data_IF_242867842356
#
_entry.id   IF_242867842356
#
_cell.length_a   1.000
_cell.length_b   1.000
_cell.length_c   1.000
_cell.angle_alpha   90.00
_cell.angle_beta   90.00
_cell.angle_gamma   90.00
#
_symmetry.space_group_name_H-M   'P 1'
#
loop_
_entity.id
_entity.type
_entity.pdbx_description
1 polymer ?
#
# COMPACT_ATOMS: atom_id res chain seq x y z
N UNK A 1 -34.80 -11.82 19.00
CA UNK A 1 -34.83 -10.99 17.91
C UNK A 1 -34.14 -11.99 17.51
N UNK A 2 -34.48 -12.86 16.25
CA UNK A 2 -33.54 -13.65 15.61
C UNK A 2 -32.90 -12.62 14.34
N UNK A 3 -31.56 -12.75 14.38
CA UNK A 3 -31.08 -12.32 13.34
C UNK A 3 -31.10 -12.31 12.33
N UNK A 4 -31.64 -11.14 11.41
CA UNK A 4 -31.66 -11.42 9.76
C UNK A 4 -30.66 -11.83 9.25
N UNK A 5 -30.09 -12.52 8.78
CA UNK A 5 -28.80 -12.46 7.68
C UNK A 5 -29.48 -11.70 6.59
N UNK A 6 -28.72 -10.82 6.05
CA UNK A 6 -29.15 -9.92 4.56
C UNK A 6 -28.44 -10.90 4.09
N UNK A 7 -29.49 -11.49 2.66
CA UNK A 7 -28.81 -12.11 1.74
C UNK A 7 -28.59 -11.27 0.63
N UNK A 8 -27.15 -11.33 0.78
CA UNK A 8 -26.49 -10.35 -0.50
C UNK A 8 -26.87 -11.59 -1.41
N UNK A 9 -27.76 -10.52 -2.65
CA UNK A 9 -27.74 -11.36 -4.09
C UNK A 9 -26.29 -11.08 -4.78
N UNK A 10 -25.65 -11.96 -5.18
CA UNK A 10 -24.35 -11.57 -6.06
C UNK A 10 -25.00 -11.49 -7.11
N UNK A 11 -24.96 -10.09 -7.31
CA UNK A 11 -24.92 -9.58 -8.88
C UNK A 11 -23.64 -9.36 -9.51
N UNK A 12 -22.87 -10.15 -10.34
CA UNK A 12 -22.01 -10.17 -11.03
C UNK A 12 -21.08 -8.78 -11.13
N UNK A 13 -21.10 -8.20 -10.17
CA UNK A 13 -20.29 -6.73 -10.22
C UNK A 13 -18.83 -6.63 -11.30
N UNK A 14 -18.75 -6.27 -11.88
CA UNK A 14 -17.24 -5.79 -12.92
C UNK A 14 -16.64 -5.29 -12.24
N UNK A 15 -15.67 -5.67 -11.64
CA UNK A 15 -14.56 -5.03 -10.60
C UNK A 15 -13.57 -4.09 -11.36
N UNK A 16 -13.99 -2.80 -12.22
CA UNK A 16 -13.46 -2.36 -13.18
C UNK A 16 -12.20 -1.49 -12.89
N UNK A 17 -12.28 -0.46 -11.55
CA UNK A 17 -11.16 0.01 -10.86
C UNK A 17 -9.51 -1.09 -10.54
N UNK A 18 -9.87 -2.03 -9.73
CA UNK A 18 -9.37 -2.91 -9.74
C UNK A 18 -8.61 -4.34 -10.65
N UNK A 19 -9.55 -3.94 -11.61
CA UNK A 19 -8.97 -4.66 -12.82
C UNK A 19 -7.74 -4.56 -13.55
N UNK A 20 -7.39 -3.02 -12.95
CA UNK A 20 -6.20 -2.62 -13.44
C UNK A 20 -5.13 -2.99 -12.52
N UNK A 21 -4.80 -3.55 -11.71
CA UNK A 21 -3.41 -3.90 -10.89
C UNK A 21 -3.11 -4.22 -11.70
N UNK A 22 -1.76 -4.26 -11.90
CA UNK A 22 -0.43 -4.65 -12.71
C UNK A 22 0.59 -5.22 -11.99
N UNK A 23 0.59 -5.16 -10.55
CA UNK A 23 2.12 -5.37 -9.73
C UNK A 23 1.72 -5.73 -8.16
N UNK A 24 2.16 -6.87 -7.77
CA UNK A 24 2.28 -7.04 -6.59
C UNK A 24 3.76 -6.92 -6.02
N UNK A 25 4.30 -6.22 -4.78
CA UNK A 25 4.97 -6.08 -4.56
C UNK A 25 5.13 -5.96 -2.42
N UNK A 26 5.99 -6.89 -2.05
CA UNK A 26 5.61 -7.19 -0.33
C UNK A 26 6.71 -5.98 0.39
N UNK A 27 6.57 -5.39 1.13
CA UNK A 27 7.59 -4.42 2.53
C UNK A 27 7.39 -4.99 3.25
N UNK A 28 8.12 -4.28 4.19
CA UNK A 28 8.28 -4.54 6.22
C UNK A 28 7.88 -2.93 6.49
N UNK A 29 6.55 -2.38 6.85
CA UNK A 29 6.54 -1.01 6.79
C UNK A 29 7.04 -1.41 8.61
N UNK A 30 7.77 -0.06 8.83
CA UNK A 30 7.94 0.29 10.18
C UNK A 30 6.55 1.94 10.54
N UNK A 31 6.31 1.23 12.36
CA UNK A 31 5.04 2.59 12.21
C UNK A 31 6.29 3.84 12.65
N UNK A 32 6.02 5.17 11.71
CA UNK A 32 6.91 6.50 11.93
C UNK A 32 6.65 6.76 13.30
N UNK A 33 5.52 6.23 14.16
CA UNK A 33 6.05 7.00 15.70
C UNK A 33 6.62 5.52 16.38
N UNK A 34 6.78 4.55 15.81
CA UNK A 34 7.23 3.25 17.44
C UNK A 34 7.92 2.28 15.79
N UNK A 35 9.31 2.56 15.71
CA UNK A 35 10.71 1.54 14.95
C UNK A 35 10.93 0.39 15.81
N UNK A 36 9.97 0.54 16.68
CA UNK A 36 9.81 -1.70 17.01
C UNK A 36 8.83 -2.46 16.98
N UNK A 37 8.33 -1.78 16.11
CA UNK A 37 7.05 -2.52 15.51
C UNK A 37 6.96 -2.42 14.19
N UNK A 38 6.54 -3.55 12.99
CA UNK A 38 6.77 -3.61 11.72
C UNK A 38 5.56 -4.54 11.43
N UNK A 39 5.38 -4.38 10.02
CA UNK A 39 4.12 -5.20 9.34
C UNK A 39 4.48 -5.75 8.01
N UNK A 40 4.11 -6.68 7.72
CA UNK A 40 4.30 -7.16 6.09
C UNK A 40 3.41 -6.53 5.87
N UNK A 41 3.97 -5.71 3.91
CA UNK A 41 2.70 -5.36 3.68
C UNK A 41 3.09 -5.61 1.87
N UNK A 42 1.49 -6.40 1.83
CA UNK A 42 1.65 -6.57 0.45
C UNK A 42 0.72 -5.37 -0.62
N UNK A 43 1.61 -4.78 -1.49
CA UNK A 43 0.96 -3.93 -2.48
C UNK A 43 0.68 -4.52 -3.85
N UNK A 44 -0.71 -4.27 -3.54
CA UNK A 44 -1.67 -4.23 -5.02
C UNK A 44 -1.54 -3.38 -5.21
N UNK A 45 -0.71 -2.99 -6.89
CA UNK A 45 -0.62 -1.57 -7.54
C UNK A 45 -1.20 -1.76 -8.56
N UNK A 46 -1.89 -0.27 -8.87
CA UNK A 46 -1.96 -0.05 -10.51
C UNK A 46 -1.53 1.03 -10.80
N UNK A 47 -1.38 1.03 -12.03
CA UNK A 47 -0.43 2.47 -12.26
C UNK A 47 -1.34 3.63 -12.46
N UNK A 48 -0.49 4.95 -11.91
CA UNK A 48 -1.34 6.37 -12.34
C UNK A 48 -1.57 6.76 -13.42
N UNK A 49 -3.01 7.40 -13.65
CA UNK A 49 -3.22 8.54 -14.93
C UNK A 49 -2.47 9.79 -14.94
N UNK A 50 -2.21 10.21 -13.58
CA UNK A 50 -2.24 11.92 -13.64
C UNK A 50 -0.59 11.92 -13.62
N UNK A 51 -0.10 12.61 -14.15
CA UNK A 51 1.27 13.51 -14.59
C UNK A 51 1.91 13.72 -13.19
N UNK A 52 3.15 12.85 -12.92
CA UNK A 52 3.98 12.03 -12.00
C UNK A 52 3.27 11.64 -11.03
N UNK A 53 2.08 10.58 -10.81
CA UNK A 53 1.75 9.82 -9.99
C UNK A 53 2.29 8.34 -10.94
N UNK A 54 2.95 7.57 -10.35
CA UNK A 54 3.47 6.37 -10.84
C UNK A 54 2.49 5.23 -10.18
N UNK A 55 2.14 4.99 -9.36
CA UNK A 55 1.37 3.88 -8.96
C UNK A 55 0.19 4.37 -7.60
N UNK A 56 -0.88 3.47 -7.39
CA UNK A 56 -1.66 3.69 -6.62
C UNK A 56 -1.93 2.31 -6.27
N UNK A 57 -1.74 2.15 -4.89
CA UNK A 57 -1.29 0.59 -4.06
C UNK A 57 -2.53 0.34 -3.33
N UNK A 58 -2.91 -0.60 -3.07
CA UNK A 58 -3.83 -1.39 -1.92
C UNK A 58 -3.22 -2.34 -1.35
N UNK A 59 -3.05 -1.89 0.17
CA UNK A 59 -2.06 -3.16 0.99
C UNK A 59 -3.12 -3.63 2.02
N UNK A 60 -1.95 -5.39 1.81
CA UNK A 60 -2.70 -6.11 2.35
C UNK A 60 -2.04 -6.42 3.61
N UNK A 61 -2.43 -7.39 4.94
CA UNK A 61 -1.15 -7.37 5.91
C UNK A 61 -0.79 -9.41 5.29
N UNK A 62 -1.02 -9.85 4.46
CA UNK A 62 -1.12 -11.03 3.30
C UNK A 62 -1.57 -11.05 2.02
N UNK A 63 -0.80 -12.37 1.28
CA UNK A 63 -1.60 -12.36 0.28
C UNK A 63 -2.84 -13.50 -0.04
N UNK A 64 -3.12 -14.24 1.26
CA UNK A 64 -4.05 -14.90 1.58
C UNK A 64 -5.44 -14.38 1.00
N UNK A 65 -6.66 -14.86 0.49
CA UNK A 65 -7.67 -14.32 0.61
C UNK A 65 -8.88 -13.53 1.69
N UNK A 66 -8.11 -13.72 2.53
CA UNK A 66 -8.88 -13.76 4.27
C UNK A 66 -7.59 -12.12 4.52
N UNK A 67 -6.77 -11.87 3.85
CA UNK A 67 -5.97 -10.80 4.19
C UNK A 67 -6.78 -9.45 4.68
N UNK A 68 -6.43 -8.83 5.59
CA UNK A 68 -7.06 -7.58 5.86
C UNK A 68 -6.38 -6.40 4.63
N UNK A 69 -7.30 -5.33 4.62
CA UNK A 69 -7.11 -4.12 3.98
C UNK A 69 -6.74 -3.52 5.27
N UNK A 70 -5.29 -3.17 5.34
CA UNK A 70 -4.51 -2.27 6.23
C UNK A 70 -4.07 -0.80 5.72
N UNK A 71 -4.02 -0.69 4.60
CA UNK A 71 -3.84 0.71 3.98
C UNK A 71 -3.76 0.82 2.55
N UNK A 72 -3.40 2.27 2.23
CA UNK A 72 -3.22 2.51 0.79
C UNK A 72 -1.16 3.11 0.79
N UNK A 73 -1.31 2.81 -0.67
CA UNK A 73 0.21 3.87 -0.88
C UNK A 73 -0.38 4.67 -1.86
N UNK A 74 0.67 5.78 -2.01
CA UNK A 74 0.82 6.42 -3.39
C UNK A 74 2.05 6.66 -3.81
N UNK A 75 2.64 6.16 -5.08
CA UNK A 75 4.09 6.35 -5.07
C UNK A 75 3.89 7.67 -6.60
N UNK A 76 4.91 8.66 -5.98
CA UNK A 76 5.11 9.64 -7.42
C UNK A 76 6.65 9.21 -7.38
N UNK A 77 6.29 10.29 -8.80
CA UNK A 77 7.89 10.44 -9.45
C UNK A 77 8.99 11.46 -8.47
N UNK A 78 10.46 11.53 -9.02
CA UNK A 78 11.20 12.80 -7.84
C UNK A 78 10.92 13.33 -8.21
N UNK A 79 10.50 13.99 -9.81
CA UNK A 79 10.28 15.69 -9.93
C UNK A 79 8.98 16.04 -9.19
N UNK A 80 7.82 14.87 -9.24
CA UNK A 80 6.58 15.20 -8.39
C UNK A 80 6.80 15.38 -6.99
N UNK A 81 7.77 14.78 -6.55
CA UNK A 81 8.01 15.42 -4.95
C UNK A 81 8.63 16.19 -4.51
N UNK A 82 10.07 16.66 -5.76
CA UNK A 82 10.79 18.21 -5.55
C UNK A 82 9.71 19.49 -5.76
N UNK A 83 9.01 18.88 -6.56
CA UNK A 83 7.90 20.29 -6.77
C UNK A 83 7.10 20.58 -5.22
N UNK A 84 6.97 19.50 -3.91
CA UNK A 84 6.18 19.85 -3.15
C UNK A 84 6.92 20.56 -2.12
N UNK A 85 6.05 21.17 -1.24
CA UNK A 85 6.35 22.04 -0.19
C UNK A 85 7.41 21.66 0.48
N UNK A 86 7.97 21.78 1.56
CA UNK A 86 8.86 21.40 2.73
C UNK A 86 7.98 20.40 3.74
N UNK A 87 6.66 21.01 3.98
CA UNK A 87 6.21 20.25 5.02
C UNK A 87 5.61 19.22 4.53
N UNK A 88 5.24 18.93 3.18
CA UNK A 88 4.61 18.26 2.59
C UNK A 88 5.89 16.87 2.88
N UNK A 89 6.60 16.66 1.77
CA UNK A 89 7.96 16.38 2.03
C UNK A 89 8.12 15.19 2.91
N UNK A 90 8.17 15.89 3.67
CA UNK A 90 8.38 14.81 5.36
C UNK A 90 7.72 13.72 5.45
N UNK A 91 6.21 13.97 4.84
CA UNK A 91 5.45 13.13 5.00
C UNK A 91 5.54 12.42 4.05
N UNK A 92 6.31 12.00 3.28
CA UNK A 92 6.51 11.04 2.14
C UNK A 92 8.03 10.47 2.28
N UNK A 93 8.55 9.27 2.26
CA UNK A 93 9.77 8.03 2.05
C UNK A 93 10.15 8.16 0.79
N UNK A 94 12.07 7.63 0.95
CA UNK A 94 12.00 7.39 -0.56
C UNK A 94 12.26 5.81 -0.29
N UNK A 95 11.72 5.20 -1.67
CA UNK A 95 12.02 4.10 -1.71
C UNK A 95 13.35 3.33 -1.93
N UNK A 96 14.00 4.25 -2.20
CA UNK A 96 15.57 3.57 -2.42
C UNK A 96 16.01 3.03 -1.09
N UNK A 97 15.93 4.04 -0.36
CA UNK A 97 15.90 2.98 1.41
C UNK A 97 15.55 1.70 1.40
N UNK A 98 14.34 1.57 1.20
CA UNK A 98 13.20 -0.02 1.09
C UNK A 98 13.88 -0.68 0.25
N UNK A 99 14.22 -0.60 -0.90
CA UNK A 99 15.08 -1.72 -1.32
C UNK A 99 16.70 -2.24 -1.58
N UNK A 100 17.29 -0.76 -0.85
CA UNK A 100 19.03 -1.13 -0.45
C UNK A 100 18.78 -1.77 0.86
N UNK A 101 17.71 -1.52 1.43
CA UNK A 101 17.64 -2.73 2.98
C UNK A 101 17.10 -3.76 2.74
N UNK A 102 16.43 -4.16 1.67
CA UNK A 102 15.78 -5.32 1.36
C UNK A 102 14.48 -5.12 2.06
N UNK A 103 14.17 -4.23 2.65
CA UNK A 103 12.79 -3.90 2.69
C UNK A 103 11.54 -4.23 2.02
N UNK A 104 12.15 -4.32 0.99
CA UNK A 104 11.15 -4.32 -0.86
C UNK A 104 11.15 -5.22 -1.49
N UNK A 105 10.83 -6.33 -1.74
CA UNK A 105 10.76 -7.37 -2.26
C UNK A 105 9.69 -8.10 -3.57
N UNK A 106 10.18 -8.79 -4.40
CA UNK A 106 8.90 -9.11 -5.01
C UNK A 106 9.09 -10.75 -4.99
N UNK A 107 7.50 -10.86 -4.20
CA UNK A 107 7.19 -12.45 -3.94
C UNK A 107 7.41 -13.55 -4.73
N UNK A 108 7.49 -13.21 -6.15
CA UNK A 108 7.74 -14.21 -7.21
C UNK A 108 8.55 -14.72 -7.80
N UNK A 109 10.12 -13.64 -6.97
CA UNK A 109 11.74 -14.01 -6.56
C UNK A 109 12.12 -14.22 -7.77
N UNK A 110 12.19 -14.38 -9.54
CA UNK A 110 12.50 -14.02 -10.12
C UNK A 110 13.68 -13.06 -10.71
N UNK A 111 14.60 -13.61 -9.53
CA UNK A 111 16.14 -12.92 -9.98
C UNK A 111 16.71 -12.30 -11.53
N UNK A 112 16.65 -11.11 -11.54
CA UNK A 112 17.46 -10.02 -12.68
C UNK A 112 16.66 -9.84 -13.78
N UNK A 113 15.54 -10.00 -13.71
CA UNK A 113 14.18 -9.28 -14.84
C UNK A 113 13.56 -8.08 -14.02
N UNK A 114 13.54 -8.45 -12.83
CA UNK A 114 13.03 -7.13 -11.58
C UNK A 114 13.73 -6.35 -11.61
N UNK A 115 15.58 -5.93 -11.74
CA UNK A 115 16.08 -5.23 -11.44
C UNK A 115 16.00 -4.28 -12.14
N UNK A 116 15.75 -3.56 -13.59
CA UNK A 116 15.51 -1.76 -13.91
C UNK A 116 13.97 -1.77 -13.02
N UNK A 117 13.24 -2.91 -13.01
CA UNK A 117 12.13 -2.28 -12.39
C UNK A 117 12.57 -2.02 -10.79
N UNK A 118 13.42 -2.51 -10.28
CA UNK A 118 13.58 -2.19 -8.77
C UNK A 118 14.38 -1.01 -8.84
N UNK A 119 15.10 -0.94 -10.12
CA UNK A 119 16.01 0.59 -9.73
C UNK A 119 15.00 1.53 -10.54
N UNK A 120 14.06 1.34 -11.15
CA UNK A 120 13.35 2.62 -11.52
C UNK A 120 12.45 2.75 -9.96
N UNK A 121 11.82 1.94 -8.88
CA UNK A 121 11.51 2.17 -7.58
C UNK A 121 11.84 2.95 -6.52
N UNK A 122 13.38 2.94 -6.71
CA UNK A 122 14.61 3.22 -6.23
C UNK A 122 14.71 5.20 -6.27
N UNK A 123 13.95 5.14 -8.41
CA UNK A 123 13.54 7.28 -8.12
C UNK A 123 12.31 7.37 -7.48
N UNK A 124 11.35 6.64 -6.88
CA UNK A 124 10.38 7.44 -6.65
C UNK A 124 10.03 7.34 -4.81
N UNK A 125 9.22 7.93 -4.62
CA UNK A 125 8.73 8.37 -3.10
C UNK A 125 7.63 7.98 -3.03
N UNK A 126 6.93 7.18 -1.79
CA UNK A 126 6.18 7.01 -1.34
C UNK A 126 5.34 7.30 0.13
N UNK A 127 3.79 7.56 -0.46
CA UNK A 127 3.21 8.04 0.97
C UNK A 127 1.87 6.99 1.32
N UNK A 128 2.59 6.32 2.82
CA UNK A 128 1.27 5.30 2.91
C UNK A 128 0.84 5.78 4.42
N UNK A 129 -0.27 4.74 4.15
CA UNK A 129 -1.19 5.14 5.72
C UNK A 129 -2.13 4.13 6.12
N UNK A 130 -1.52 3.33 6.88
CA UNK A 130 -2.24 2.25 7.53
C UNK A 130 -3.37 2.50 8.56
N UNK A 131 -4.49 2.04 8.12
CA UNK A 131 -5.66 2.32 8.53
C UNK A 131 -5.69 0.65 9.82
N UNK A 132 -5.12 0.18 10.03
CA UNK A 132 -4.92 -0.89 10.49
C UNK A 132 -4.33 -1.17 10.91
N UNK A 133 -3.91 -1.78 12.47
CA UNK A 133 -3.24 -1.88 13.05
C UNK A 133 -2.94 -3.27 13.69
N UNK A 134 -2.45 -4.34 12.73
CA UNK A 134 -2.90 -5.67 13.31
C UNK A 134 -2.05 -6.58 13.83
N UNK A 135 -0.90 -5.95 14.03
CA UNK A 135 0.00 -6.53 14.85
C UNK A 135 -0.20 -6.40 16.10
N UNK A 136 -1.04 -5.09 16.80
CA UNK A 136 -1.78 -5.21 18.17
C UNK A 136 -2.99 -6.17 18.10
N UNK A 137 -3.28 -6.70 17.49
CA UNK A 137 -4.39 -8.07 17.54
C UNK A 137 -5.69 -7.40 17.69
N UNK A 138 -5.46 -5.95 17.00
CA UNK A 138 -7.24 -5.54 16.70
C UNK A 138 -8.19 -5.98 15.91
N UNK A 139 -9.84 -6.02 16.32
CA UNK A 139 -10.26 -6.84 15.40
C UNK A 139 -11.09 -5.98 14.30
N UNK A 140 -11.01 -4.86 14.38
CA UNK A 140 -11.26 -3.95 13.21
C UNK A 140 -10.32 -2.81 13.68
N UNK A 141 -10.26 -2.30 12.31
CA UNK A 141 -9.30 -0.52 12.35
C UNK A 141 -9.82 0.09 13.51
N UNK A 142 -9.21 0.46 14.46
CA UNK A 142 -9.28 1.39 15.33
C UNK A 142 -8.68 2.89 14.80
N UNK A 143 -9.81 4.31 15.22
CA UNK A 143 -8.78 5.35 14.94
C UNK A 143 -10.03 6.11 14.73
N UNK A 144 -10.18 7.48 14.10
CA UNK A 144 -11.16 8.60 14.16
C UNK A 144 -11.72 8.41 12.91
N UNK A 145 -13.49 8.16 12.58
CA UNK A 145 -14.04 8.51 11.52
C UNK A 145 -13.92 9.47 10.58
N UNK A 146 -13.97 9.55 9.54
CA UNK A 146 -13.25 10.73 8.51
C UNK A 146 -14.89 11.07 8.54
N UNK A 147 -15.80 10.85 9.02
CA UNK A 147 -17.60 10.64 8.05
C UNK A 147 -18.69 10.86 9.40
N UNK A 148 -18.74 11.94 9.95
CA UNK A 148 -19.94 11.83 11.11
C UNK A 148 -20.69 11.31 10.83
N UNK A 149 -21.95 10.92 12.20
CA UNK A 149 -23.34 10.57 11.87
C UNK A 149 -24.27 11.84 11.07
#
# INVERSE_FOLDING_TARGET
>A
MKDKELEVKEAMVAFKPTSHICQHLCAFHFYAHDLSRQVEAHHYCSKGEEDGVMFQCIIYDDDAPSAKLIGVEYIISRDTYASLDSEEQKLWHSHAYEVQSGMLYDPKGDSRADLPHMEALMTTYGKTWHTWQVDQGHKVPLGDCMVPE
#
